data_IF_871107109226
#
_entry.id   IF_871107109226
#
_cell.length_a   1.000
_cell.length_b   1.000
_cell.length_c   1.000
_cell.angle_alpha   90.00
_cell.angle_beta   90.00
_cell.angle_gamma   90.00
#
_symmetry.space_group_name_H-M   'P 1'
#
loop_
_entity.id
_entity.type
_entity.pdbx_description
1 polymer ?
#
# COMPACT_ATOMS: atom_id res chain seq x y z
N UNK A 1 -19.76 -14.13 16.41
CA UNK A 1 -19.29 -12.68 16.83
C UNK A 1 -18.42 -13.26 18.60
N UNK A 2 -17.63 -12.42 18.65
CA UNK A 2 -17.00 -12.47 19.51
C UNK A 2 -17.58 -11.78 20.98
N UNK A 3 -17.92 -12.33 22.52
CA UNK A 3 -18.97 -12.43 23.67
C UNK A 3 -18.77 -10.82 23.61
N UNK A 4 -19.54 -10.05 23.80
CA UNK A 4 -19.13 -8.43 24.35
C UNK A 4 -18.81 -7.69 23.33
N UNK A 5 -18.82 -7.72 21.99
CA UNK A 5 -18.51 -7.25 20.84
C UNK A 5 -19.78 -7.11 20.39
N UNK A 6 -20.30 -5.48 19.89
CA UNK A 6 -21.27 -5.06 19.39
C UNK A 6 -21.83 -5.41 17.82
N UNK A 7 -23.27 -5.64 17.63
CA UNK A 7 -23.64 -6.03 16.31
C UNK A 7 -22.78 -4.88 15.37
N UNK A 8 -22.56 -5.32 14.32
CA UNK A 8 -21.49 -4.66 13.20
C UNK A 8 -22.69 -3.96 12.25
N UNK A 9 -22.34 -2.97 12.29
CA UNK A 9 -23.10 -2.24 11.21
C UNK A 9 -22.36 -2.62 9.56
N UNK A 10 -23.21 -2.53 8.74
CA UNK A 10 -22.36 -3.41 7.37
C UNK A 10 -20.92 -2.49 7.18
N UNK A 11 -20.54 -1.09 7.41
CA UNK A 11 -19.66 -0.29 7.41
C UNK A 11 -17.98 -1.31 8.32
N UNK A 12 -18.80 -2.09 9.75
CA UNK A 12 -17.85 -2.58 9.81
C UNK A 12 -17.62 -3.91 9.41
N UNK A 13 -17.78 -4.36 8.02
CA UNK A 13 -17.72 -5.58 7.67
C UNK A 13 -17.19 -5.59 6.28
N UNK A 14 -16.90 -3.96 5.88
CA UNK A 14 -16.51 -3.99 4.55
C UNK A 14 -14.74 -3.20 5.13
N UNK A 15 -14.06 -3.91 3.94
CA UNK A 15 -12.70 -3.38 3.87
C UNK A 15 -12.46 -1.78 3.13
N UNK A 16 -12.23 -1.09 4.05
CA UNK A 16 -12.18 0.48 3.45
C UNK A 16 -10.89 0.85 2.85
N UNK A 17 -10.65 1.66 1.91
CA UNK A 17 -9.68 2.64 1.53
C UNK A 17 -8.42 2.80 2.38
N UNK A 18 -8.66 2.94 3.45
CA UNK A 18 -8.16 3.48 4.61
C UNK A 18 -7.20 2.17 5.27
N UNK A 19 -7.62 1.03 4.95
CA UNK A 19 -7.49 0.23 5.66
C UNK A 19 -5.93 -0.52 4.55
N UNK A 20 -6.24 -0.19 3.54
CA UNK A 20 -5.43 -0.40 2.18
C UNK A 20 -4.33 0.63 1.87
N UNK A 21 -4.77 1.73 2.53
CA UNK A 21 -3.25 2.75 2.49
C UNK A 21 -2.64 2.19 4.05
N UNK A 22 -2.88 1.91 5.01
CA UNK A 22 -2.33 1.84 5.97
C UNK A 22 -1.22 0.78 5.68
N UNK A 23 -1.54 -0.37 5.25
CA UNK A 23 -0.84 -1.36 4.56
C UNK A 23 -0.06 -1.18 3.25
N UNK A 24 -0.35 -0.10 2.39
CA UNK A 24 0.72 0.29 1.89
C UNK A 24 1.73 1.26 2.15
N UNK A 25 1.35 2.22 3.35
CA UNK A 25 2.18 3.19 3.61
C UNK A 25 2.90 2.50 4.55
N UNK A 26 2.56 1.78 5.57
CA UNK A 26 3.31 0.84 6.68
C UNK A 26 4.37 0.06 5.79
N UNK A 27 4.64 -0.72 4.59
CA UNK A 27 4.87 -1.60 4.02
C UNK A 27 5.77 -0.02 3.17
N UNK A 28 5.81 0.73 2.39
CA UNK A 28 6.79 2.01 2.40
C UNK A 28 7.42 2.63 3.33
N UNK A 29 7.09 2.59 4.48
CA UNK A 29 7.96 3.26 5.55
C UNK A 29 8.83 1.98 6.37
N UNK A 30 8.38 0.21 6.06
CA UNK A 30 9.70 -0.69 6.42
C UNK A 30 10.60 -0.92 5.11
N UNK A 31 10.37 -0.13 4.02
CA UNK A 31 12.10 0.11 3.33
C UNK A 31 10.97 -1.04 2.21
N UNK A 32 10.04 -1.22 1.59
CA UNK A 32 10.13 -2.12 0.37
C UNK A 32 10.23 -1.20 -0.51
N UNK A 33 10.91 -1.44 -1.25
CA UNK A 33 11.39 -1.12 -3.02
C UNK A 33 10.44 -0.85 -4.23
N UNK A 34 9.54 -2.08 -3.68
CA UNK A 34 8.09 -2.02 -4.65
C UNK A 34 6.92 -2.25 -3.87
N UNK A 35 5.60 -2.10 -4.54
CA UNK A 35 4.41 -2.49 -3.90
C UNK A 35 3.53 -2.65 -5.02
N UNK A 36 2.87 -3.74 -5.16
CA UNK A 36 1.59 -3.86 -6.01
C UNK A 36 0.29 -4.58 -5.19
N UNK A 37 -0.52 -3.69 -5.76
CA UNK A 37 -2.07 -4.07 -5.24
C UNK A 37 -3.11 -4.88 -6.21
N UNK A 38 -3.55 -5.98 -5.87
CA UNK A 38 -3.99 -6.44 -7.17
C UNK A 38 -3.17 -6.97 -8.10
N UNK A 39 -3.49 -6.53 -9.50
CA UNK A 39 -2.18 -6.74 -10.22
C UNK A 39 -1.87 -5.30 -10.84
N UNK A 40 -1.71 -4.62 -10.02
CA UNK A 40 -1.63 -2.66 -10.66
C UNK A 40 -0.32 -2.57 -9.56
N UNK A 41 0.70 -2.15 -10.41
CA UNK A 41 2.50 -1.72 -10.01
C UNK A 41 1.96 -0.33 -8.80
N UNK A 42 2.32 -0.15 -7.70
CA UNK A 42 2.15 1.59 -6.79
C UNK A 42 3.26 2.13 -7.70
N UNK A 43 3.22 3.16 -7.42
CA UNK A 43 4.28 4.42 -7.35
C UNK A 43 3.67 5.60 -6.40
N UNK A 44 4.72 6.27 -6.52
CA UNK A 44 4.08 7.55 -5.59
C UNK A 44 3.07 8.65 -5.94
N UNK A 45 2.74 8.35 -7.37
CA UNK A 45 1.60 9.01 -7.29
C UNK A 45 0.07 8.39 -7.82
N UNK A 46 0.54 7.08 -7.41
CA UNK A 46 -0.81 5.98 -7.55
C UNK A 46 -1.70 6.13 -6.10
N UNK A 47 -3.14 5.77 -6.87
CA UNK A 47 -4.05 6.05 -5.17
C UNK A 47 -5.04 4.81 -5.47
N UNK A 48 -5.25 4.21 -4.24
CA UNK A 48 -6.26 3.70 -3.88
C UNK A 48 -7.88 4.05 -3.17
N UNK A 49 -8.50 4.01 -3.92
CA UNK A 49 -10.11 5.30 -3.76
C UNK A 49 -11.45 3.84 -3.90
N UNK A 50 -11.96 4.54 -2.95
CA UNK A 50 -12.86 3.65 -2.63
C UNK A 50 -14.51 4.17 -3.71
N UNK A 51 -14.91 3.09 -4.24
CA UNK A 51 -16.32 2.96 -5.13
C UNK A 51 -17.27 1.96 -4.29
N UNK A 52 -18.17 2.63 -3.64
CA UNK A 52 -18.75 1.60 -3.23
C UNK A 52 -18.71 0.57 -2.38
N UNK A 53 -18.88 -0.67 -2.71
CA UNK A 53 -18.12 -1.54 -1.77
C UNK A 53 -16.63 -1.86 -2.68
N UNK A 54 -16.32 -1.68 -3.69
CA UNK A 54 -14.86 -2.20 -4.56
C UNK A 54 -13.98 -0.62 -4.45
N UNK A 55 -13.01 -1.12 -4.72
CA UNK A 55 -11.50 -0.24 -4.84
C UNK A 55 -11.23 -0.27 -6.15
N UNK A 56 -11.41 1.26 -6.68
CA UNK A 56 -10.89 1.40 -7.93
C UNK A 56 -9.04 1.78 -7.62
N UNK A 57 -8.48 1.16 -8.61
CA UNK A 57 -7.22 0.94 -8.94
C UNK A 57 -6.53 1.22 -10.33
N UNK A 58 -6.18 2.49 -10.58
CA UNK A 58 -5.74 3.22 -11.76
C UNK A 58 -6.94 2.41 -13.19
N UNK A 59 -8.18 3.11 -12.47
CA UNK A 59 -9.49 3.02 -13.57
C UNK A 59 -10.00 1.38 -13.56
N UNK A 60 -9.34 0.43 -13.16
CA UNK A 60 -10.01 -0.47 -12.40
C UNK A 60 -10.61 -0.92 -11.13
N UNK A 61 -11.52 -1.62 -11.35
CA UNK A 61 -12.34 -2.08 -10.36
C UNK A 61 -12.10 -3.59 -9.48
N UNK A 62 -12.12 -3.40 -7.77
CA UNK A 62 -11.77 -4.90 -7.37
C UNK A 62 -12.64 -5.03 -6.20
N UNK A 63 -12.70 -6.03 -6.29
CA UNK A 63 -13.62 -7.01 -5.22
C UNK A 63 -12.58 -7.65 -4.04
N UNK A 64 -12.93 -7.64 -3.15
CA UNK A 64 -12.30 -8.30 -2.12
C UNK A 64 -12.45 -10.11 -2.55
N UNK A 65 -11.10 -10.53 -2.11
CA UNK A 65 -9.96 -10.82 -1.19
C UNK A 65 -9.16 -9.52 -1.91
N UNK A 66 -8.88 -8.42 -0.97
CA UNK A 66 -7.31 -7.54 -1.25
C UNK A 66 -5.96 -8.59 -1.09
N UNK A 67 -5.18 -8.43 -2.26
CA UNK A 67 -3.58 -8.78 -2.07
C UNK A 67 -3.09 -7.68 -2.08
N UNK A 68 -1.79 -7.51 -1.51
CA UNK A 68 -1.24 -6.45 -1.42
C UNK A 68 0.62 -7.51 -1.06
N UNK A 69 1.18 -6.88 -2.12
CA UNK A 69 2.80 -7.65 -2.17
C UNK A 69 3.62 -6.35 -2.89
N UNK A 70 4.60 -6.54 -1.52
CA UNK A 70 5.80 -6.33 -1.60
C UNK A 70 7.24 -6.91 -1.85
N UNK A 71 7.73 -5.66 -2.62
CA UNK A 71 9.62 -6.53 -1.84
C UNK A 71 10.35 -5.57 -1.38
N UNK A 72 11.26 -6.37 -0.39
CA UNK A 72 12.13 -5.70 0.73
C UNK A 72 12.43 -6.55 1.21
N UNK A 73 12.84 -5.78 2.51
CA UNK A 73 13.91 -7.39 3.60
C UNK A 73 12.17 -7.49 4.49
N UNK A 74 12.05 -8.89 4.67
CA UNK A 74 10.86 -9.38 5.32
C UNK A 74 10.70 -9.13 6.72
N UNK A 75 12.06 -8.99 7.62
CA UNK A 75 11.95 -8.55 8.76
C UNK A 75 11.91 -7.36 9.16
N UNK A 76 11.87 -6.42 8.21
CA UNK A 76 11.62 -4.94 8.20
C UNK A 76 10.22 -4.77 7.63
N UNK A 77 9.96 -5.20 7.01
CA UNK A 77 8.27 -5.04 6.55
C UNK A 77 7.30 -5.66 7.16
N UNK A 78 7.65 -6.55 7.98
CA UNK A 78 6.58 -7.29 8.78
C UNK A 78 6.81 -6.75 10.29
N UNK A 79 7.94 -6.45 10.70
CA UNK A 79 7.82 -4.84 11.90
C UNK A 79 7.10 -3.93 11.47
N UNK A 80 7.28 -3.25 10.18
CA UNK A 80 6.47 -2.13 9.58
C UNK A 80 4.92 -2.37 9.85
N UNK A 81 4.58 -3.35 9.40
CA UNK A 81 2.64 -3.86 9.74
C UNK A 81 2.65 -4.28 10.97
N UNK A 82 3.24 -4.51 12.30
CA UNK A 82 3.09 -4.45 13.02
C UNK A 82 2.87 -3.47 14.04
N UNK A 83 3.91 -2.39 13.58
CA UNK A 83 4.46 -1.27 14.24
C UNK A 83 3.34 -0.12 13.81
N UNK A 84 2.45 -0.26 13.07
CA UNK A 84 1.35 0.55 12.12
C UNK A 84 -0.22 0.38 13.22
N UNK A 85 -0.32 1.59 14.02
CA UNK A 85 -1.84 1.83 14.62
C UNK A 85 -2.94 1.85 13.91
N UNK A 86 -3.22 2.05 12.89
CA UNK A 86 -3.96 1.86 11.57
C UNK A 86 -4.24 0.51 11.54
N UNK A 87 -3.22 -0.76 11.16
CA UNK A 87 -3.19 -1.93 11.45
C UNK A 87 -3.35 -2.59 12.53
N UNK A 88 -3.09 -2.27 13.31
CA UNK A 88 -3.37 -2.61 15.01
C UNK A 88 -5.06 -2.65 15.29
N UNK A 89 -5.77 -1.62 14.80
CA UNK A 89 -7.23 -0.93 14.68
C UNK A 89 -7.96 -2.09 13.97
N UNK A 90 -7.66 -1.97 12.59
CA UNK A 90 -8.18 -3.06 11.20
C UNK A 90 -8.39 -4.59 12.23
N UNK A 91 -6.98 -5.00 12.54
CA UNK A 91 -6.85 -5.94 13.41
C UNK A 91 -7.70 -6.19 14.43
N UNK A 92 -8.40 -5.49 15.11
CA UNK A 92 -9.40 -5.82 16.13
C UNK A 92 -10.82 -6.00 15.13
N UNK A 93 -11.12 -5.20 14.61
CA UNK A 93 -12.22 -5.73 13.47
C UNK A 93 -12.02 -6.80 12.81
N UNK A 94 -10.48 -7.30 12.66
CA UNK A 94 -10.93 -8.75 12.11
C UNK A 94 -11.11 -10.09 13.25
N UNK A 95 -10.51 -9.66 14.50
CA UNK A 95 -11.20 -10.79 15.74
C UNK A 95 -12.60 -9.88 15.94
N UNK A 96 -12.80 -9.22 15.65
CA UNK A 96 -14.26 -9.04 16.28
C UNK A 96 -15.41 -9.21 15.06
N UNK A 97 -15.48 -9.46 14.01
CA UNK A 97 -16.18 -9.54 13.33
C UNK A 97 -16.26 -10.76 12.28
N UNK A 98 -14.77 -11.15 11.96
CA UNK A 98 -14.26 -12.11 11.12
C UNK A 98 -13.59 -11.27 9.80
N UNK A 99 -13.53 -11.01 9.84
CA UNK A 99 -12.91 -10.12 8.61
C UNK A 99 -11.37 -10.77 8.05
N UNK A 100 -10.83 -10.79 7.06
CA UNK A 100 -9.62 -11.50 6.41
C UNK A 100 -8.30 -10.68 7.11
N UNK A 101 -7.77 -11.63 7.67
CA UNK A 101 -6.38 -11.22 7.23
C UNK A 101 -4.61 -11.94 7.08
N UNK A 102 -4.12 -11.98 6.46
CA UNK A 102 -2.88 -13.49 6.16
C UNK A 102 -1.79 -12.51 5.75
N UNK A 103 -0.41 -12.51 6.07
CA UNK A 103 0.68 -12.24 5.82
C UNK A 103 1.55 -13.69 5.55
N UNK A 104 1.97 -13.33 4.30
CA UNK A 104 3.01 -14.88 3.70
C UNK A 104 4.29 -14.03 3.29
N UNK A 105 5.54 -15.09 3.44
CA UNK A 105 6.56 -14.62 2.98
C UNK A 105 6.84 -15.56 2.05
N UNK A 106 7.63 -14.87 0.93
CA UNK A 106 8.37 -15.48 -0.18
C UNK A 106 9.91 -15.47 -0.76
N UNK A 107 10.67 -15.96 -1.24
CA UNK A 107 12.17 -16.08 -0.91
C UNK A 107 11.90 -15.17 -2.24
N UNK A 108 11.50 -15.18 -3.33
CA UNK A 108 11.39 -14.70 -4.28
C UNK A 108 10.06 -13.83 -4.92
N UNK A 109 9.44 -12.89 -5.43
CA UNK A 109 8.10 -12.08 -6.40
C UNK A 109 8.99 -11.08 -7.14
N UNK A 110 8.12 -11.40 -8.33
CA UNK A 110 8.52 -10.39 -9.33
C UNK A 110 7.37 -9.67 -9.71
N UNK A 111 7.38 -7.97 -9.31
CA UNK A 111 5.82 -7.16 -9.63
C UNK A 111 6.33 -6.52 -11.28
N UNK A 112 5.16 -6.39 -11.42
CA UNK A 112 5.28 -5.69 -12.92
C UNK A 112 5.61 -4.35 -12.96
N UNK A 113 5.89 -3.58 -14.11
CA UNK A 113 6.65 -2.25 -13.78
C UNK A 113 5.32 -1.86 -14.24
N UNK A 114 5.82 -0.30 -13.64
CA UNK A 114 4.27 0.67 -13.71
C UNK A 114 4.12 0.87 -15.22
N UNK A 115 2.82 0.90 -15.41
CA UNK A 115 2.64 1.29 -17.03
C UNK A 115 1.65 2.56 -16.71
N UNK A 116 1.22 3.16 -16.29
CA UNK A 116 1.08 4.43 -15.97
C UNK A 116 2.14 5.56 -16.54
N UNK A 117 1.47 6.92 -17.15
CA UNK A 117 2.35 7.71 -17.40
C UNK A 117 2.85 8.70 -16.09
N UNK A 118 4.10 8.41 -16.45
CA UNK A 118 5.20 9.27 -15.13
C UNK A 118 5.81 10.21 -16.28
N UNK A 119 5.32 10.79 -17.45
CA UNK A 119 5.70 11.81 -18.36
C UNK A 119 5.49 12.93 -17.22
N UNK A 120 6.38 13.71 -16.55
CA UNK A 120 6.10 15.98 -16.02
C UNK A 120 5.86 15.92 -16.98
N UNK A 121 4.70 16.80 -17.13
CA UNK A 121 4.51 17.86 -18.22
C UNK A 121 5.46 19.31 -18.14
N UNK A 122 6.43 20.03 -17.49
CA UNK A 122 7.02 20.64 -17.31
C UNK A 122 7.82 21.06 -16.34
N UNK A 123 8.33 19.79 -15.48
CA UNK A 123 9.58 19.34 -14.85
C UNK A 123 10.51 18.62 -16.12
N UNK A 124 11.63 18.94 -16.30
CA UNK A 124 12.90 18.18 -17.39
C UNK A 124 13.91 18.12 -16.02
N UNK A 125 14.28 16.78 -16.61
CA UNK A 125 16.23 16.88 -15.84
C UNK A 125 17.06 18.15 -15.68
N UNK A 126 17.79 18.55 -14.52
CA UNK A 126 18.94 19.47 -14.59
C UNK A 126 19.70 18.71 -15.55
N UNK A 127 20.39 18.95 -16.65
CA UNK A 127 21.57 18.46 -17.28
C UNK A 127 22.95 18.24 -16.12
N UNK A 128 23.20 16.61 -16.52
CA UNK A 128 24.03 16.09 -15.30
C UNK A 128 25.58 17.03 -15.22
N UNK A 129 26.04 17.69 -16.46
CA UNK A 129 27.09 18.85 -16.24
C UNK A 129 26.42 20.13 -15.20
N UNK A 130 25.34 20.30 -15.29
CA UNK A 130 24.68 21.43 -14.42
C UNK A 130 24.79 20.86 -13.36
N UNK A 131 23.96 20.09 -12.58
CA UNK A 131 24.00 19.21 -11.30
C UNK A 131 25.16 19.37 -10.50
N UNK A 132 26.30 19.09 -11.20
CA UNK A 132 27.74 18.59 -10.17
C UNK A 132 28.16 19.77 -10.35
N UNK A 133 27.86 20.82 -10.80
CA UNK A 133 28.57 22.57 -10.85
C UNK A 133 27.24 22.86 -9.39
N UNK A 134 25.93 22.86 -9.28
CA UNK A 134 25.31 23.40 -8.18
C UNK A 134 26.10 22.69 -6.92
N UNK A 135 25.92 21.45 -6.76
CA UNK A 135 26.68 20.58 -5.45
C UNK A 135 28.10 21.00 -5.38
N UNK A 136 28.75 21.79 -6.31
CA UNK A 136 30.22 22.40 -5.55
C UNK A 136 29.82 23.85 -5.13
N UNK A 137 28.88 24.34 -5.50
CA UNK A 137 28.46 25.62 -4.73
C UNK A 137 27.67 25.80 -3.98
N UNK A 138 27.69 24.63 -2.96
CA UNK A 138 26.47 24.67 -1.83
C UNK A 138 27.27 24.27 -0.61
N UNK A 139 28.53 23.55 -0.89
CA UNK A 139 29.66 23.46 0.50
C UNK A 139 30.61 24.43 0.82
#
# INVERSE_FOLDING_TARGET
LVPGVPDPSPNDLVIHQQDLQAVVNALWAGGAEGIQVMDQRLVSTSAVRCVGNTLILQGRLYSPPYTVTAVGDPEALHAALDAAPAIEDYLQYVRAYGLGWRVDDHSAVTLPGFDGGVALRYAEPVPADAADAASAAED
#
